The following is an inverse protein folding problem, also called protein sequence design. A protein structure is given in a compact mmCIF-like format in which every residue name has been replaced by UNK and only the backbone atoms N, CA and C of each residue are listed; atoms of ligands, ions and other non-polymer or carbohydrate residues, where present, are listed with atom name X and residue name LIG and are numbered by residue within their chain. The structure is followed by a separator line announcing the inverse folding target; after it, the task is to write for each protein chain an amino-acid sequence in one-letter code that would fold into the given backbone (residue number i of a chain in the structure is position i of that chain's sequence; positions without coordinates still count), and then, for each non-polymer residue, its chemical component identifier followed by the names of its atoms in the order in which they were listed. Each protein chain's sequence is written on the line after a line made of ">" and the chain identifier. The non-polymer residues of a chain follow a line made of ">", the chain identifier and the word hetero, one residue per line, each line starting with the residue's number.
data_IF_249916331008
#
_entry.id   IF_249916331008
#
_cell.length_a   1.000
_cell.length_b   1.000
_cell.length_c   1.000
_cell.angle_alpha   90.00
_cell.angle_beta   90.00
_cell.angle_gamma   90.00
#
_symmetry.space_group_name_H-M   'P 1'
#
loop_
_entity.id
_entity.type
_entity.pdbx_description
1 polymer ?
#
# COMPACT_ATOMS: atom_id res chain seq x y z
N UNK A 1 83.11 35.09 -13.36
CA UNK A 1 81.87 34.39 -12.52
C UNK A 1 81.79 35.92 -11.76
N UNK A 2 80.47 36.73 -11.81
CA UNK A 2 79.45 37.44 -11.50
C UNK A 2 78.22 36.88 -11.46
N UNK A 3 77.65 36.86 -10.36
CA UNK A 3 76.47 35.90 -9.90
C UNK A 3 75.09 37.18 -9.78
N UNK A 4 74.28 37.16 -11.12
CA UNK A 4 73.45 37.86 -10.88
C UNK A 4 71.87 37.43 -9.78
N UNK A 5 72.03 38.43 -8.73
CA UNK A 5 71.12 38.35 -8.00
C UNK A 5 69.21 38.72 -8.41
N UNK A 6 68.25 38.22 -8.38
CA UNK A 6 67.00 38.30 -9.01
C UNK A 6 66.22 39.55 -7.92
N UNK A 7 65.89 40.37 -8.39
CA UNK A 7 65.48 41.50 -7.72
C UNK A 7 63.69 40.85 -7.05
N UNK A 8 64.13 41.03 -5.78
CA UNK A 8 62.66 40.40 -5.32
C UNK A 8 61.33 41.60 -5.71
N UNK A 9 60.90 41.57 -6.46
CA UNK A 9 59.57 42.07 -6.34
C UNK A 9 58.60 42.19 -5.35
N UNK A 10 58.24 43.79 -5.35
CA UNK A 10 57.10 43.65 -4.00
C UNK A 10 55.87 43.54 -4.40
N UNK A 11 55.30 42.18 -3.89
CA UNK A 11 54.30 41.80 -4.20
C UNK A 11 53.62 42.90 -2.94
N UNK A 12 53.57 43.45 -1.97
CA UNK A 12 52.73 44.10 -0.93
C UNK A 12 52.74 45.79 -1.20
N UNK A 13 51.60 46.19 -2.17
CA UNK A 13 51.68 47.45 -2.72
C UNK A 13 50.69 48.70 -1.76
N UNK A 14 51.46 49.23 -1.84
CA UNK A 14 51.13 50.49 -0.96
C UNK A 14 50.28 51.57 -1.41
N UNK A 15 48.93 51.31 -1.93
CA UNK A 15 48.04 52.21 -2.35
C UNK A 15 46.67 52.22 -2.31
N UNK A 16 46.37 53.38 -2.58
CA UNK A 16 44.51 54.00 -1.94
C UNK A 16 43.51 52.67 -2.62
N UNK A 17 42.61 52.41 -1.72
CA UNK A 17 41.95 51.09 -2.30
C UNK A 17 40.97 51.43 -3.25
N UNK A 18 40.08 53.10 -3.32
CA UNK A 18 39.77 53.65 -4.25
C UNK A 18 40.36 53.30 -5.74
N UNK A 19 41.63 53.68 -6.10
CA UNK A 19 42.05 53.18 -7.48
C UNK A 19 41.92 52.21 -7.73
N UNK A 20 41.38 50.85 -7.42
CA UNK A 20 40.66 49.29 -7.82
C UNK A 20 39.40 49.70 -8.36
N UNK A 21 38.43 50.29 -8.45
CA UNK A 21 37.17 50.16 -8.57
C UNK A 21 37.21 52.31 -9.05
N UNK A 22 37.84 52.36 -10.16
CA UNK A 22 38.18 53.63 -10.62
C UNK A 22 36.50 54.04 -11.70
N UNK A 23 36.05 55.25 -10.58
CA UNK A 23 34.30 55.26 -11.08
C UNK A 23 34.82 56.95 -12.47
N UNK A 24 35.83 57.19 -12.66
CA UNK A 24 35.55 57.72 -14.05
C UNK A 24 35.16 57.58 -15.10
N UNK A 25 34.87 56.29 -15.60
CA UNK A 25 34.41 55.74 -16.60
C UNK A 25 32.75 55.53 -16.68
N UNK A 26 32.57 55.76 -15.11
CA UNK A 26 31.00 55.03 -15.08
C UNK A 26 30.30 55.84 -13.97
N UNK A 27 29.97 57.33 -14.34
CA UNK A 27 29.23 58.59 -13.59
C UNK A 27 27.88 57.42 -12.91
N UNK A 28 27.68 58.25 -12.37
CA UNK A 28 25.86 58.43 -12.06
C UNK A 28 24.66 58.24 -13.18
N UNK A 29 25.37 59.34 -14.19
CA UNK A 29 24.42 59.38 -15.72
C UNK A 29 24.49 58.14 -16.66
N UNK A 30 25.50 56.80 -16.38
CA UNK A 30 25.19 55.52 -17.23
C UNK A 30 24.28 54.55 -16.30
N UNK A 31 23.67 54.77 -15.44
CA UNK A 31 22.79 54.00 -14.52
C UNK A 31 21.34 55.29 -14.90
N UNK A 32 21.32 56.45 -14.04
CA UNK A 32 21.01 57.18 -14.32
C UNK A 32 20.50 58.26 -15.50
N UNK A 33 20.51 58.09 -16.57
CA UNK A 33 20.80 59.32 -18.09
C UNK A 33 20.41 60.73 -17.80
N UNK A 34 19.29 61.23 -17.18
CA UNK A 34 18.71 62.21 -16.70
C UNK A 34 19.16 62.75 -15.32
N UNK A 35 20.06 62.38 -14.67
CA UNK A 35 20.20 63.06 -13.61
C UNK A 35 20.71 64.29 -13.45
N UNK A 36 21.30 64.86 -13.87
CA UNK A 36 21.86 66.31 -14.06
C UNK A 36 20.06 67.44 -14.11
N UNK A 37 18.98 66.72 -14.27
CA UNK A 37 17.67 67.16 -14.27
C UNK A 37 17.03 66.57 -13.01
N UNK A 38 15.69 67.10 -13.03
CA UNK A 38 14.80 66.61 -11.79
C UNK A 38 14.09 65.45 -12.21
N UNK A 39 14.67 64.50 -12.87
CA UNK A 39 14.05 62.82 -13.40
C UNK A 39 15.19 62.48 -13.22
N UNK A 40 14.88 61.30 -12.34
CA UNK A 40 15.13 60.01 -11.68
C UNK A 40 15.09 58.89 -12.54
N UNK A 41 14.56 59.28 -13.39
CA UNK A 41 14.47 57.77 -14.81
C UNK A 41 15.63 56.56 -14.71
N UNK A 42 15.78 55.52 -14.47
CA UNK A 42 16.78 54.53 -14.34
C UNK A 42 16.73 53.55 -15.46
N UNK A 43 17.58 53.28 -16.09
CA UNK A 43 18.23 52.54 -16.79
C UNK A 43 19.46 51.72 -16.77
N UNK A 44 19.74 51.16 -15.96
CA UNK A 44 20.67 49.89 -15.86
C UNK A 44 20.49 48.96 -16.46
N UNK A 45 21.38 48.18 -16.82
CA UNK A 45 21.39 46.96 -17.27
C UNK A 45 21.32 45.84 -15.92
N UNK A 46 20.53 45.51 -15.74
CA UNK A 46 20.00 44.94 -14.52
C UNK A 46 20.93 43.50 -14.52
N UNK A 47 21.03 42.38 -15.35
CA UNK A 47 21.94 41.18 -15.63
C UNK A 47 22.11 40.87 -16.67
N UNK A 48 23.59 40.17 -16.40
CA UNK A 48 24.07 39.99 -17.81
C UNK A 48 23.78 38.75 -18.79
N UNK A 49 22.70 38.27 -17.89
CA UNK A 49 21.44 37.31 -18.51
C UNK A 49 20.41 38.10 -19.67
N UNK A 50 20.54 39.15 -19.21
CA UNK A 50 19.02 39.70 -19.99
C UNK A 50 19.80 40.42 -21.76
N UNK A 51 21.01 40.08 -21.54
CA UNK A 51 21.79 40.22 -23.36
C UNK A 51 20.93 39.80 -24.33
N UNK A 52 19.99 40.34 -24.75
CA UNK A 52 19.27 40.14 -26.18
C UNK A 52 20.13 39.69 -27.19
N UNK A 53 21.61 39.75 -27.67
CA UNK A 53 21.73 39.65 -28.64
C UNK A 53 22.43 40.63 -29.11
N UNK A 54 23.42 40.29 -30.15
CA UNK A 54 24.17 41.43 -31.42
C UNK A 54 22.39 41.55 -32.12
N UNK A 55 22.81 43.14 -32.75
CA UNK A 55 21.97 43.77 -33.56
C UNK A 55 22.46 44.52 -34.08
N UNK A 56 22.39 44.75 -35.81
CA UNK A 56 23.24 45.72 -36.61
C UNK A 56 23.05 46.72 -36.20
N UNK A 57 23.72 47.83 -36.79
CA UNK A 57 23.15 49.17 -36.45
C UNK A 57 22.51 49.74 -37.41
N UNK A 58 22.81 49.23 -38.84
CA UNK A 58 22.32 49.84 -40.36
C UNK A 58 21.95 49.12 -40.45
N UNK A 59 21.51 49.29 -41.49
CA UNK A 59 21.44 47.56 -42.95
C UNK A 59 22.32 47.82 -43.88
N UNK A 60 23.03 48.71 -44.06
CA UNK A 60 24.32 49.14 -44.99
C UNK A 60 25.43 48.27 -44.45
N UNK A 61 25.68 47.96 -42.71
CA UNK A 61 26.63 47.52 -42.03
C UNK A 61 26.02 45.84 -41.93
N UNK A 62 25.75 44.92 -42.32
CA UNK A 62 24.83 43.77 -41.87
C UNK A 62 26.29 43.39 -41.35
N UNK A 63 25.66 42.34 -39.68
CA UNK A 63 26.85 41.40 -39.02
C UNK A 63 27.37 39.89 -39.74
N UNK A 64 28.03 40.21 -39.49
CA UNK A 64 29.06 39.05 -40.42
C UNK A 64 28.60 37.52 -39.89
N UNK A 65 28.65 36.39 -41.10
CA UNK A 65 27.55 35.26 -40.92
C UNK A 65 28.96 34.82 -40.24
N UNK A 66 29.66 34.60 -39.14
CA UNK A 66 30.70 33.95 -38.50
C UNK A 66 30.35 32.64 -37.51
N UNK A 67 30.34 31.22 -37.32
CA UNK A 67 29.33 30.38 -36.66
C UNK A 67 30.43 30.42 -35.10
N UNK A 68 29.28 29.98 -33.95
CA UNK A 68 29.88 29.57 -33.47
C UNK A 68 29.52 28.47 -32.96
N UNK A 69 30.51 27.45 -31.57
CA UNK A 69 30.53 25.96 -31.65
C UNK A 69 28.62 25.43 -31.37
N UNK A 70 28.09 26.77 -30.65
CA UNK A 70 26.82 26.37 -30.54
C UNK A 70 26.12 26.41 -31.57
N UNK A 71 25.72 26.90 -32.16
CA UNK A 71 25.45 27.26 -33.56
C UNK A 71 25.90 26.31 -34.74
N UNK A 72 27.43 25.90 -34.79
CA UNK A 72 27.28 25.03 -35.90
C UNK A 72 27.70 23.55 -35.29
N UNK A 73 27.97 23.10 -34.41
CA UNK A 73 27.51 21.90 -33.67
C UNK A 73 26.52 20.76 -32.54
N UNK A 74 24.83 21.01 -33.91
CA UNK A 74 23.98 20.85 -33.86
C UNK A 74 23.88 19.43 -35.10
N UNK A 75 22.61 18.75 -34.46
CA UNK A 75 22.43 17.26 -35.02
C UNK A 75 20.96 17.94 -35.94
N UNK A 76 20.83 17.24 -36.86
CA UNK A 76 19.37 16.99 -37.50
C UNK A 76 18.07 17.18 -36.94
N UNK A 77 17.32 17.66 -36.88
CA UNK A 77 16.16 17.73 -36.51
C UNK A 77 15.15 16.18 -35.89
N UNK A 78 14.92 15.48 -35.13
CA UNK A 78 14.09 14.72 -34.93
C UNK A 78 12.76 15.12 -34.70
N UNK A 79 11.89 14.63 -35.30
CA UNK A 79 10.28 15.13 -34.90
C UNK A 79 9.85 14.43 -33.31
N UNK A 80 9.52 15.82 -32.65
CA UNK A 80 9.24 15.51 -30.99
C UNK A 80 7.72 14.63 -30.80
N UNK A 81 7.14 14.65 -29.81
CA UNK A 81 6.08 13.66 -29.65
C UNK A 81 5.27 15.12 -30.19
N UNK A 82 5.70 16.32 -29.58
CA UNK A 82 4.77 17.37 -30.19
C UNK A 82 4.21 17.99 -31.24
N UNK A 83 5.69 17.88 -32.18
CA UNK A 83 5.65 18.27 -33.50
C UNK A 83 4.63 16.92 -34.43
N UNK A 84 4.95 15.57 -33.45
CA UNK A 84 3.91 14.56 -34.54
C UNK A 84 2.33 14.36 -33.77
N UNK A 85 2.18 15.02 -32.97
CA UNK A 85 1.06 15.43 -32.10
C UNK A 85 0.31 16.51 -33.04
N UNK A 86 0.95 17.18 -33.42
CA UNK A 86 0.25 18.68 -34.23
C UNK A 86 -0.15 18.02 -35.63
N UNK A 87 0.62 17.25 -35.95
CA UNK A 87 0.77 17.02 -37.64
C UNK A 87 1.46 15.83 -37.59
N UNK A 88 0.45 14.37 -37.54
CA UNK A 88 0.32 13.23 -37.63
C UNK A 88 1.12 12.84 -39.07
N UNK A 89 1.29 13.32 -39.82
CA UNK A 89 1.83 13.07 -41.68
C UNK A 89 3.22 12.83 -41.73
N UNK A 90 3.96 13.65 -40.32
CA UNK A 90 5.18 13.81 -40.62
C UNK A 90 5.58 12.09 -39.94
N UNK A 91 4.66 11.47 -39.40
CA UNK A 91 5.41 10.25 -38.67
C UNK A 91 5.27 9.40 -39.90
N UNK A 92 6.48 8.81 -40.52
CA UNK A 92 6.52 8.00 -41.60
C UNK A 92 7.06 6.99 -41.82
N UNK A 93 8.14 6.73 -40.00
CA UNK A 93 8.77 5.38 -39.71
C UNK A 93 8.80 4.96 -38.82
N UNK A 94 9.36 3.77 -38.71
CA UNK A 94 9.04 3.28 -36.71
C UNK A 94 10.03 3.91 -36.26
N UNK A 95 10.87 4.73 -37.09
CA UNK A 95 11.95 5.61 -35.99
C UNK A 95 11.54 7.05 -35.32
N UNK A 96 10.21 6.99 -35.86
CA UNK A 96 9.78 8.53 -35.11
C UNK A 96 8.49 8.64 -34.21
N UNK A 97 8.50 6.88 -34.02
CA UNK A 97 8.00 6.07 -32.60
C UNK A 97 8.81 6.02 -31.35
N UNK A 98 9.54 7.18 -30.93
CA UNK A 98 9.75 7.40 -29.58
C UNK A 98 9.32 7.13 -28.46
N UNK A 99 10.18 6.46 -27.66
CA UNK A 99 9.52 6.11 -25.93
C UNK A 99 9.52 7.23 -25.46
N UNK A 100 8.50 7.52 -24.51
CA UNK A 100 8.54 8.62 -23.13
C UNK A 100 9.55 9.56 -23.51
N UNK A 101 9.90 11.02 -23.79
CA UNK A 101 11.20 11.59 -23.47
C UNK A 101 11.45 11.59 -21.95
N UNK A 102 11.17 11.06 -21.02
CA UNK A 102 12.12 10.68 -19.48
C UNK A 102 12.56 9.56 -19.44
N UNK A 103 12.51 8.95 -20.75
CA UNK A 103 13.54 7.45 -21.00
C UNK A 103 14.83 8.21 -21.98
N UNK A 104 15.58 8.09 -20.88
CA UNK A 104 17.18 9.16 -21.59
C UNK A 104 18.10 7.81 -22.10
N UNK A 105 17.90 6.23 -21.76
CA UNK A 105 18.75 5.45 -22.33
C UNK A 105 18.86 4.44 -21.40
N UNK A 106 20.20 3.26 -22.38
CA UNK A 106 20.64 1.93 -21.45
C UNK A 106 21.27 2.89 -20.54
N UNK A 107 21.62 2.19 -19.06
CA UNK A 107 22.64 2.99 -18.35
C UNK A 107 24.00 3.28 -18.55
N UNK A 108 24.48 4.14 -19.14
CA UNK A 108 25.90 4.13 -19.76
C UNK A 108 27.23 4.94 -18.54
N UNK A 109 26.66 4.53 -17.58
CA UNK A 109 27.58 4.84 -15.87
C UNK A 109 27.77 3.62 -15.46
N UNK A 110 28.50 3.81 -14.61
CA UNK A 110 28.33 2.97 -13.23
C UNK A 110 28.32 3.96 -12.13
N UNK A 111 26.87 3.63 -11.01
CA UNK A 111 26.97 4.25 -10.29
C UNK A 111 27.58 3.83 -8.82
N UNK A 112 28.80 4.49 -8.57
CA UNK A 112 29.79 4.09 -7.61
C UNK A 112 29.30 4.49 -6.41
N UNK A 113 29.12 4.04 -5.54
CA UNK A 113 28.69 4.06 -3.64
C UNK A 113 29.64 5.13 -3.61
N UNK A 114 29.05 6.64 -2.94
CA UNK A 114 29.96 7.52 -2.49
C UNK A 114 30.61 8.45 -3.61
N UNK A 115 30.87 8.08 -4.90
CA UNK A 115 31.32 8.21 -5.62
C UNK A 115 30.81 9.30 -6.69
N UNK A 116 29.32 8.88 -6.90
CA UNK A 116 28.33 8.73 -7.96
C UNK A 116 28.26 8.34 -9.40
N UNK A 117 28.27 8.77 -10.60
CA UNK A 117 27.97 8.64 -12.02
C UNK A 117 29.37 8.71 -12.72
N UNK A 118 30.30 7.40 -12.44
CA UNK A 118 31.33 7.30 -13.63
C UNK A 118 31.05 6.64 -14.54
N UNK A 119 31.91 7.54 -15.45
CA UNK A 119 31.97 7.00 -17.08
C UNK A 119 32.37 5.66 -17.66
N UNK A 120 31.60 4.89 -18.25
CA UNK A 120 32.14 3.69 -18.45
C UNK A 120 33.10 3.44 -19.39
N UNK A 121 34.34 3.11 -19.47
CA UNK A 121 35.35 3.07 -20.69
C UNK A 121 36.15 3.80 -20.61
N UNK A 122 36.50 4.82 -19.96
CA UNK A 122 37.87 5.39 -19.59
C UNK A 122 38.63 4.68 -18.83
N UNK A 123 40.34 3.92 -19.40
CA UNK A 123 40.76 2.88 -18.75
C UNK A 123 40.19 2.54 -17.17
N UNK A 124 39.51 0.68 -17.19
CA UNK A 124 38.79 0.67 -16.56
C UNK A 124 39.88 0.15 -15.13
N UNK A 125 41.20 0.17 -15.76
CA UNK A 125 42.43 0.04 -14.96
C UNK A 125 42.90 0.53 -14.29
N UNK A 126 42.68 2.01 -14.69
CA UNK A 126 43.39 3.26 -14.47
C UNK A 126 42.76 4.62 -14.07
N UNK A 127 41.22 4.51 -14.16
CA UNK A 127 40.79 5.27 -13.24
C UNK A 127 40.49 5.41 -11.54
N UNK A 128 41.13 6.11 -11.27
CA UNK A 128 41.53 6.49 -9.52
C UNK A 128 40.78 5.72 -8.62
N UNK A 129 39.17 5.34 -9.13
CA UNK A 129 38.36 5.24 -8.55
C UNK A 129 37.76 3.94 -7.73
N UNK A 130 38.52 3.39 -9.68
CA UNK A 130 38.52 1.75 -9.03
C UNK A 130 39.20 1.04 -8.57
N UNK A 131 40.36 1.33 -8.28
CA UNK A 131 41.10 1.06 -7.18
C UNK A 131 40.48 0.67 -5.41
N UNK A 132 39.58 1.85 -5.49
CA UNK A 132 39.12 1.77 -4.04
C UNK A 132 37.50 1.15 -4.36
N UNK A 133 37.48 0.44 -5.81
CA UNK A 133 36.37 -1.06 -5.42
C UNK A 133 36.72 -1.92 -4.42
N UNK A 134 37.05 -1.56 -3.61
CA UNK A 134 36.85 -2.75 -2.63
C UNK A 134 35.76 -3.67 -2.27
N UNK A 135 36.25 -5.09 -3.17
CA UNK A 135 35.18 -5.66 -3.39
C UNK A 135 35.35 -6.27 -1.70
N UNK A 136 33.94 -5.89 -1.29
CA UNK A 136 33.93 -6.49 -0.22
C UNK A 136 33.10 -6.47 0.58
N UNK A 137 32.82 -7.95 0.23
CA UNK A 137 30.96 -8.68 0.43
C UNK A 137 30.75 -8.00 1.68
N UNK A 138 29.87 -7.34 1.74
CA UNK A 138 28.76 -6.57 2.78
C UNK A 138 29.64 -6.61 4.37
N UNK A 139 30.60 -5.98 4.73
CA UNK A 139 31.15 -5.51 5.48
C UNK A 139 30.93 -4.20 6.84
N UNK A 140 28.94 -4.56 7.01
CA UNK A 140 28.55 -3.34 7.39
C UNK A 140 28.54 -3.80 9.30
N UNK A 141 29.60 -3.79 10.02
CA UNK A 141 29.76 -4.59 11.36
C UNK A 141 30.60 -3.54 12.12
N UNK A 142 30.61 -2.29 11.50
CA UNK A 142 30.47 -0.98 12.57
C UNK A 142 29.37 -0.75 13.45
N UNK A 143 28.24 -1.06 13.16
CA UNK A 143 27.37 -0.87 14.30
C UNK A 143 27.20 -1.98 14.84
N UNK A 144 27.70 -3.63 14.31
CA UNK A 144 27.12 -4.66 15.45
C UNK A 144 28.76 -4.36 16.18
N UNK A 145 29.50 -4.08 15.77
CA UNK A 145 31.13 -3.73 16.90
C UNK A 145 31.15 -3.32 18.82
N UNK A 146 29.65 -2.83 18.58
CA UNK A 146 29.57 -1.77 19.64
C UNK A 146 28.27 -1.99 20.07
N UNK A 147 27.27 -2.59 19.43
CA UNK A 147 26.08 -2.56 19.81
C UNK A 147 25.65 -3.74 19.37
N UNK A 148 24.14 -4.51 19.93
CA UNK A 148 23.86 -5.63 19.85
C UNK A 148 22.66 -4.99 18.66
N UNK A 149 22.39 -5.60 17.49
CA UNK A 149 21.41 -5.51 16.24
C UNK A 149 19.86 -5.53 17.16
N UNK A 150 19.43 -4.20 16.56
CA UNK A 150 17.71 -3.69 17.12
C UNK A 150 17.16 -5.24 17.24
N UNK A 151 17.29 -5.89 16.32
CA UNK A 151 15.67 -7.04 16.44
C UNK A 151 16.29 -7.90 17.37
N UNK A 152 17.48 -8.25 17.79
CA UNK A 152 17.85 -8.90 19.35
C UNK A 152 17.65 -8.03 20.55
N UNK A 153 17.54 -6.88 20.49
CA UNK A 153 17.07 -5.93 21.28
C UNK A 153 16.00 -5.99 21.88
N UNK A 154 14.37 -6.06 20.90
CA UNK A 154 13.50 -6.20 20.80
C UNK A 154 13.02 -7.18 20.97
N UNK A 155 12.33 -7.88 22.47
CA UNK A 155 11.65 -8.78 22.42
C UNK A 155 10.58 -9.26 21.70
N UNK A 156 10.37 -10.47 21.78
CA UNK A 156 9.34 -11.39 20.59
C UNK A 156 8.15 -11.04 21.51
N UNK A 157 6.83 -10.26 20.93
CA UNK A 157 6.08 -10.41 21.67
C UNK A 157 4.94 -11.65 21.43
N UNK A 158 4.82 -12.23 20.93
CA UNK A 158 4.38 -13.78 20.41
C UNK A 158 5.37 -14.56 20.33
N UNK A 159 4.85 -16.05 20.10
CA UNK A 159 5.67 -17.14 19.29
C UNK A 159 5.99 -16.88 17.42
N UNK A 160 4.41 -16.22 17.24
CA UNK A 160 4.11 -16.73 16.12
C UNK A 160 4.88 -14.94 15.62
N UNK A 161 4.65 -13.64 16.42
CA UNK A 161 4.52 -12.38 16.15
C UNK A 161 3.36 -11.84 15.77
N UNK A 162 3.60 -10.66 15.70
CA UNK A 162 2.61 -9.40 15.46
C UNK A 162 1.76 -9.69 14.39
N UNK A 163 0.76 -9.45 14.28
CA UNK A 163 -0.15 -9.43 12.79
C UNK A 163 0.12 -10.69 12.52
N UNK A 164 0.52 -11.67 12.89
CA UNK A 164 0.65 -13.29 12.54
C UNK A 164 -0.35 -13.77 11.18
N UNK A 165 -0.19 -14.23 10.21
CA UNK A 165 -1.34 -14.74 9.59
C UNK A 165 -0.84 -16.20 9.80
N UNK A 166 -2.10 -16.80 10.35
CA UNK A 166 -1.93 -18.41 10.71
C UNK A 166 -3.68 -19.02 9.62
N UNK A 167 -3.66 -19.83 9.80
CA UNK A 167 -4.52 -20.77 8.98
C UNK A 167 -5.79 -20.29 9.83
N UNK A 168 -6.71 -20.36 9.08
CA UNK A 168 -8.00 -19.63 9.66
C UNK A 168 -8.25 -18.40 10.08
N UNK A 169 -7.41 -17.52 10.11
CA UNK A 169 -7.27 -16.33 10.58
C UNK A 169 -7.86 -15.68 9.45
N UNK A 170 -9.26 -14.97 10.24
CA UNK A 170 -10.32 -14.13 9.50
C UNK A 170 -9.60 -13.28 9.06
N UNK A 171 -8.99 -12.62 8.11
CA UNK A 171 -8.59 -11.37 7.09
C UNK A 171 -9.31 -10.86 6.14
N UNK A 172 -10.18 -9.91 6.20
CA UNK A 172 -11.15 -9.55 5.34
C UNK A 172 -10.59 -8.11 4.31
N UNK A 173 -10.86 -8.56 3.42
CA UNK A 173 -10.85 -7.59 2.47
C UNK A 173 -11.57 -6.42 2.65
N UNK A 174 -11.75 -5.07 2.26
CA UNK A 174 -12.57 -4.15 2.94
C UNK A 174 -13.12 -3.59 1.67
N UNK A 175 -14.66 -3.63 2.17
CA UNK A 175 -15.18 -2.73 0.67
C UNK A 175 -15.81 -1.33 1.77
N UNK A 176 -15.64 -0.54 0.61
CA UNK A 176 -16.20 0.84 1.27
C UNK A 176 -17.91 0.60 0.57
N UNK A 177 -18.90 0.84 1.61
CA UNK A 177 -20.03 0.86 1.38
C UNK A 177 -20.42 2.25 0.37
N UNK A 178 -19.31 3.38 0.60
CA UNK A 178 -19.42 4.61 -0.33
C UNK A 178 -18.86 4.24 -1.74
N UNK A 179 -18.52 2.93 -2.07
CA UNK A 179 -17.73 2.40 -3.17
C UNK A 179 -18.86 1.30 -3.70
N UNK A 180 -19.70 1.03 -2.75
CA UNK A 180 -21.17 -0.31 -3.38
C UNK A 180 -22.12 0.81 -3.57
N UNK A 181 -22.49 1.73 -3.14
CA UNK A 181 -23.73 3.27 -3.15
C UNK A 181 -22.90 3.48 -4.85
N UNK A 182 -22.06 3.91 -4.86
CA UNK A 182 -20.97 4.56 -6.50
C UNK A 182 -21.28 4.03 -7.17
N UNK A 183 -21.23 2.61 -7.01
CA UNK A 183 -21.31 1.47 -8.03
C UNK A 183 -23.01 1.11 -8.42
N UNK A 184 -24.01 1.37 -7.59
CA UNK A 184 -25.46 1.69 -7.80
C UNK A 184 -25.63 2.43 -8.52
N UNK A 185 -25.33 3.80 -8.28
CA UNK A 185 -25.69 5.25 -8.80
C UNK A 185 -24.98 4.98 -10.10
N UNK A 186 -24.30 4.58 -10.17
CA UNK A 186 -23.14 4.69 -11.56
C UNK A 186 -24.33 3.85 -12.65
N UNK A 187 -25.57 2.77 -12.02
CA UNK A 187 -25.66 1.68 -12.79
C UNK A 187 -25.05 0.70 -13.31
N UNK A 188 -24.02 0.33 -12.82
CA UNK A 188 -22.96 -0.55 -12.83
C UNK A 188 -23.65 -2.32 -11.87
N UNK A 189 -24.37 -1.87 -10.40
CA UNK A 189 -24.91 -2.99 -10.31
C UNK A 189 -26.48 -2.32 -9.94
N UNK A 190 -27.18 -3.54 -9.96
CA UNK A 190 -28.58 -3.45 -9.95
C UNK A 190 -30.05 -3.49 -8.61
N UNK A 191 -30.09 -2.13 -8.20
CA UNK A 191 -30.46 -2.33 -6.84
C UNK A 191 -31.75 -3.11 -6.49
N UNK A 192 -32.40 -3.95 -7.60
CA UNK A 192 -33.77 -4.59 -7.27
C UNK A 192 -32.93 -6.27 -7.35
N UNK A 193 -32.07 -6.55 -7.03
CA UNK A 193 -31.46 -7.85 -6.91
C UNK A 193 -30.61 -7.98 -5.89
N UNK A 194 -30.59 -8.98 -5.29
CA UNK A 194 -29.72 -9.60 -4.19
C UNK A 194 -28.07 -9.48 -4.41
N UNK A 195 -27.44 -8.14 -4.00
CA UNK A 195 -25.71 -8.25 -4.57
C UNK A 195 -25.24 -9.32 -4.07
N UNK A 196 -24.70 -9.98 -4.04
CA UNK A 196 -23.98 -10.97 -3.85
C UNK A 196 -22.10 -10.69 -4.13
N UNK A 197 -21.07 -11.39 -3.67
CA UNK A 197 -20.12 -11.18 -4.00
C UNK A 197 -19.74 -11.36 -5.41
N UNK A 198 -20.24 -12.70 -6.39
CA UNK A 198 -20.59 -12.35 -7.55
C UNK A 198 -20.96 -11.82 -8.17
N UNK A 199 -22.12 -10.92 -7.95
CA UNK A 199 -22.58 -9.75 -8.62
C UNK A 199 -21.33 -8.67 -9.20
N UNK A 200 -20.80 -8.20 -7.61
CA UNK A 200 -19.28 -7.46 -7.55
C UNK A 200 -18.67 -7.96 -8.31
N UNK A 201 -18.00 -9.16 -8.50
CA UNK A 201 -17.26 -9.24 -9.60
C UNK A 201 -17.39 -9.04 -10.95
N UNK A 202 -18.80 -9.94 -10.87
CA UNK A 202 -19.27 -9.46 -12.69
C UNK A 202 -19.17 -7.84 -13.17
N UNK A 203 -19.84 -7.22 -12.11
CA UNK A 203 -19.78 -5.66 -12.32
C UNK A 203 -18.66 -4.95 -12.47
N UNK A 204 -17.01 -5.15 -11.76
CA UNK A 204 -16.24 -5.06 -12.09
C UNK A 204 -16.17 -3.86 -11.14
N UNK A 205 -16.61 -4.50 -9.90
CA UNK A 205 -16.96 -3.51 -9.00
C UNK A 205 -15.37 -3.85 -7.90
N UNK A 206 -15.24 -5.26 -8.01
CA UNK A 206 -13.99 -5.95 -7.21
C UNK A 206 -13.18 -6.51 -7.66
N UNK A 207 -11.73 -6.58 -7.89
CA UNK A 207 -11.00 -6.96 -8.96
C UNK A 207 -10.35 -8.01 -7.98
N UNK A 208 -10.32 -9.43 -9.15
CA UNK A 208 -9.99 -10.43 -8.90
C UNK A 208 -8.69 -10.56 -7.44
N UNK A 209 -7.47 -9.87 -7.87
CA UNK A 209 -6.91 -9.64 -6.96
C UNK A 209 -6.65 -9.14 -5.27
N UNK A 210 -8.01 -8.76 -5.67
CA UNK A 210 -9.27 -8.16 -3.67
C UNK A 210 -9.68 -9.42 -3.36
N UNK A 211 -10.12 -10.31 -4.19
CA UNK A 211 -10.92 -11.37 -3.80
C UNK A 211 -9.62 -12.52 -3.11
N UNK A 212 -10.17 -12.78 -1.88
CA UNK A 212 -9.36 -14.12 -1.18
C UNK A 212 -10.03 -13.60 0.09
N UNK A 213 -10.32 -15.17 0.17
CA UNK A 213 -10.97 -15.90 1.30
C UNK A 213 -10.48 -15.36 2.96
N UNK A 214 -11.20 -14.83 3.80
CA UNK A 214 -12.59 -15.47 3.55
C UNK A 214 -13.80 -14.03 3.10
N UNK A 215 -13.10 -13.27 2.00
CA UNK A 215 -13.71 -12.08 1.21
C UNK A 215 -13.87 -10.98 1.57
N UNK A 216 -14.87 -10.27 1.93
CA UNK A 216 -15.00 -8.86 2.04
C UNK A 216 -15.69 -8.94 3.56
N UNK A 217 -15.45 -7.47 4.02
CA UNK A 217 -15.95 -6.82 5.52
C UNK A 217 -16.39 -5.40 4.66
N UNK A 218 -18.04 -5.26 4.96
CA UNK A 218 -18.46 -4.17 4.22
C UNK A 218 -18.25 -2.87 5.76
N UNK A 219 -18.27 -2.08 5.05
CA UNK A 219 -17.70 -0.57 6.20
C UNK A 219 -18.37 0.49 5.72
N UNK A 220 -18.70 1.39 6.96
CA UNK A 220 -19.37 2.83 6.63
C UNK A 220 -18.40 4.02 6.44
N UNK A 221 -17.51 3.78 5.94
CA UNK A 221 -16.62 4.86 5.44
C UNK A 221 -16.97 5.80 4.66
N UNK A 222 -17.44 6.73 5.36
CA UNK A 222 -17.61 8.32 4.88
C UNK A 222 -19.45 8.23 4.44
N UNK A 223 -20.07 7.48 4.79
CA UNK A 223 -21.22 7.29 4.73
C UNK A 223 -22.53 7.46 6.11
N UNK A 224 -23.22 8.25 5.70
CA UNK A 224 -24.03 8.19 7.30
C UNK A 224 -25.34 7.96 7.11
N UNK A 225 -26.01 7.86 5.69
CA UNK A 225 -27.28 7.52 4.98
C UNK A 225 -27.28 6.75 3.85
N UNK A 226 -28.15 6.34 3.71
CA UNK A 226 -28.28 5.05 2.74
C UNK A 226 -29.60 5.62 2.34
N UNK A 227 -30.05 6.47 0.76
CA UNK A 227 -30.95 6.66 0.34
C UNK A 227 -32.28 5.95 0.00
N UNK A 228 -31.51 4.25 -0.27
CA UNK A 228 -32.49 3.47 -1.07
C UNK A 228 -32.78 2.33 -0.17
N UNK A 229 -33.48 1.11 -0.38
CA UNK A 229 -33.09 -0.09 0.39
C UNK A 229 -31.91 -0.30 -0.56
N UNK A 230 -31.39 -1.67 -0.06
CA UNK A 230 -30.06 -2.41 -0.57
C UNK A 230 -30.27 -4.17 0.00
N UNK A 231 -30.39 -4.75 -0.65
CA UNK A 231 -30.21 -6.52 -0.33
C UNK A 231 -28.83 -6.92 -0.72
N UNK A 232 -28.16 -7.31 0.58
CA UNK A 232 -26.42 -7.43 0.18
C UNK A 232 -26.30 -8.73 0.94
N UNK A 233 -25.83 -9.57 0.29
CA UNK A 233 -24.77 -10.99 1.01
C UNK A 233 -23.50 -10.55 0.78
N UNK A 234 -22.86 -10.53 2.35
CA UNK A 234 -20.97 -10.10 2.06
C UNK A 234 -20.84 -11.08 3.58
N UNK A 235 -19.81 -11.80 3.30
CA UNK A 235 -19.43 -12.42 4.41
C UNK A 235 -19.17 -11.81 6.05
N UNK A 236 -19.10 -10.65 6.63
CA UNK A 236 -19.18 -9.54 7.38
C UNK A 236 -19.46 -8.36 7.09
N UNK A 237 -19.97 -7.61 8.18
CA UNK A 237 -20.28 -6.09 8.14
C UNK A 237 -20.11 -5.32 9.40
N UNK A 238 -19.64 -4.05 9.19
CA UNK A 238 -19.23 -2.99 10.51
C UNK A 238 -21.01 -2.97 10.98
N UNK A 239 -21.25 -2.81 12.75
CA UNK A 239 -22.50 -3.01 12.68
C UNK A 239 -23.36 -1.79 12.54
N UNK A 240 -22.57 -0.11 12.49
CA UNK A 240 -22.82 0.95 11.66
C UNK A 240 -23.92 0.60 10.04
N UNK A 241 -22.20 0.07 9.26
CA UNK A 241 -23.42 -0.63 8.20
C UNK A 241 -24.62 -1.56 7.66
N UNK A 242 -24.69 -2.40 8.89
CA UNK A 242 -25.77 -3.61 8.97
C UNK A 242 -26.82 -2.19 9.29
N UNK A 243 -26.86 -1.07 10.28
CA UNK A 243 -28.18 -0.30 10.84
C UNK A 243 -28.20 0.47 9.41
N UNK A 244 -27.28 0.94 8.95
CA UNK A 244 -27.25 2.33 7.89
C UNK A 244 -28.52 1.58 6.74
N UNK A 245 -28.01 0.18 6.86
CA UNK A 245 -28.54 -0.71 5.02
C UNK A 245 -30.38 -1.21 6.05
N UNK A 246 -30.35 -1.77 6.94
CA UNK A 246 -31.58 -1.73 8.02
C UNK A 246 -32.71 -0.36 8.07
N UNK A 247 -31.69 1.06 8.38
CA UNK A 247 -32.29 1.76 8.31
C UNK A 247 -33.59 2.60 7.11
N UNK A 248 -32.27 2.31 5.85
CA UNK A 248 -33.33 2.21 4.64
C UNK A 248 -34.25 1.34 3.74
N UNK A 249 -34.64 0.41 4.68
CA UNK A 249 -35.55 -0.53 4.42
C UNK A 249 -34.65 -1.61 3.77
N UNK A 250 -33.40 -1.88 3.69
CA UNK A 250 -32.50 -2.88 3.15
C UNK A 250 -32.09 -4.14 3.85
N UNK A 251 -32.06 -5.11 3.43
CA UNK A 251 -31.55 -6.16 4.45
C UNK A 251 -30.22 -6.73 4.32
N UNK A 252 -29.54 -7.02 5.22
CA UNK A 252 -27.96 -7.56 5.03
C UNK A 252 -28.10 -9.35 5.40
N UNK A 253 -27.45 -10.05 5.05
CA UNK A 253 -27.19 -11.22 5.30
C UNK A 253 -25.79 -11.78 5.36
N UNK A 254 -25.10 -11.84 6.69
CA UNK A 254 -23.92 -12.64 6.87
C UNK A 254 -23.46 -14.21 6.27
N UNK A 255 -23.34 -13.85 5.09
CA UNK A 255 -22.81 -14.99 4.29
C UNK A 255 -21.27 -15.70 4.46
N UNK A 256 -21.03 -16.37 5.48
CA UNK A 256 -19.61 -17.16 6.02
C UNK A 256 -19.61 -18.35 4.86
N UNK A 257 -18.57 -18.16 4.07
CA UNK A 257 -18.60 -19.50 3.27
C UNK A 257 -16.74 -20.37 3.73
N UNK A 258 -16.97 -21.25 3.58
CA UNK A 258 -15.76 -21.84 3.10
C UNK A 258 -14.74 -21.64 1.71
N UNK A 259 -13.78 -22.40 1.75
CA UNK A 259 -13.10 -21.62 0.38
C UNK A 259 -13.28 -22.43 -0.67
N UNK A 260 -14.21 -23.64 -0.88
CA UNK A 260 -14.89 -24.21 -1.99
C UNK A 260 -16.09 -23.35 -2.36
N UNK A 261 -16.72 -23.08 -1.20
CA UNK A 261 -18.04 -21.99 -1.01
C UNK A 261 -17.90 -20.87 -1.66
N UNK A 262 -17.08 -20.50 -1.59
CA UNK A 262 -16.41 -19.13 -2.30
C UNK A 262 -16.07 -19.04 -3.85
N UNK A 263 -15.38 -20.38 -4.16
CA UNK A 263 -14.98 -20.44 -5.56
C UNK A 263 -16.30 -20.68 -6.17
N UNK A 264 -17.35 -22.03 -5.79
CA UNK A 264 -18.34 -21.73 -5.95
C UNK A 264 -19.74 -20.92 -6.61
N UNK A 265 -19.80 -19.83 -5.76
CA UNK A 265 -20.21 -18.24 -6.11
C UNK A 265 -19.60 -17.84 -6.84
N UNK A 266 -18.09 -17.67 -7.01
CA UNK A 266 -17.67 -16.82 -7.77
C UNK A 266 -17.22 -17.55 -9.51
N UNK A 267 -17.66 -18.75 -9.51
CA UNK A 267 -17.60 -19.62 -10.45
C UNK A 267 -19.24 -20.30 -10.52
N UNK A 268 -20.28 -19.86 -10.96
CA UNK A 268 -21.12 -20.81 -10.71
C UNK A 268 -21.56 -21.59 -11.95
N UNK A 269 -20.64 -21.29 -13.34
CA UNK A 269 -21.00 -21.75 -14.93
C UNK A 269 -19.94 -23.22 -14.85
N UNK A 270 -19.18 -23.74 -13.85
CA UNK A 270 -18.43 -24.83 -13.33
C UNK A 270 -19.29 -26.10 -13.15
N UNK A 271 -20.28 -25.58 -11.81
CA UNK A 271 -21.68 -26.38 -11.57
C UNK A 271 -22.95 -26.79 -11.96
N UNK A 272 -22.53 -27.30 -12.57
CA UNK A 272 -24.62 -27.66 -13.36
C UNK A 272 -25.35 -27.69 -12.40
N UNK A 273 -24.92 -28.70 -11.24
CA UNK A 273 -26.13 -28.94 -10.37
C UNK A 273 -25.34 -28.68 -8.90
N UNK A 274 -26.20 -27.90 -8.28
CA UNK A 274 -26.15 -27.78 -6.67
C UNK A 274 -24.82 -28.66 -5.63
N UNK A 275 -23.66 -28.78 -5.89
CA UNK A 275 -22.92 -29.47 -4.86
C UNK A 275 -23.31 -29.23 -3.55
N UNK A 276 -22.80 -30.42 -2.22
CA UNK A 276 -23.57 -30.68 -1.38
C UNK A 276 -22.25 -29.53 -0.45
N UNK A 277 -22.72 -28.55 -0.48
CA UNK A 277 -21.91 -27.37 0.57
C UNK A 277 -21.46 -27.48 2.35
N UNK A 278 -20.01 -27.45 2.28
CA UNK A 278 -19.52 -27.90 3.69
C UNK A 278 -19.99 -26.65 4.39
N UNK A 279 -20.53 -27.18 6.20
CA UNK A 279 -21.04 -26.17 7.19
C UNK A 279 -19.66 -25.28 7.44
N UNK A 280 -19.15 -24.34 7.40
CA UNK A 280 -17.89 -23.38 7.71
C UNK A 280 -17.80 -24.02 9.23
N UNK A 281 -15.74 -23.91 9.16
CA UNK A 281 -15.28 -24.19 10.53
C UNK A 281 -16.15 -23.68 12.31
N UNK A 282 -15.79 -24.45 13.11
CA UNK A 282 -16.55 -24.30 13.86
C UNK A 282 -16.20 -22.40 15.16
N UNK A 283 -15.26 -22.56 14.55
CA UNK A 283 -14.93 -20.82 15.20
C UNK A 283 -15.87 -19.42 13.93
N UNK A 284 -15.59 -19.77 13.11
CA UNK A 284 -16.35 -19.48 11.87
C UNK A 284 -17.88 -19.12 12.09
N UNK A 285 -18.34 -20.25 12.30
CA UNK A 285 -19.73 -20.78 12.56
C UNK A 285 -20.55 -19.81 13.80
N UNK A 286 -19.15 -19.94 15.27
CA UNK A 286 -19.72 -18.79 16.43
C UNK A 286 -19.33 -17.23 16.30
N UNK A 287 -18.79 -17.32 15.16
CA UNK A 287 -18.01 -15.70 15.45
C UNK A 287 -18.99 -14.96 14.20
N UNK A 288 -19.61 -15.90 13.03
CA UNK A 288 -20.19 -15.13 12.34
C UNK A 288 -21.69 -15.79 11.98
N UNK A 289 -21.45 -16.97 11.24
CA UNK A 289 -22.63 -18.04 10.56
C UNK A 289 -23.80 -17.65 11.62
N UNK A 290 -23.61 -17.96 12.64
CA UNK A 290 -24.60 -18.30 13.83
C UNK A 290 -24.92 -16.77 14.53
N UNK A 291 -23.99 -16.09 14.54
CA UNK A 291 -24.12 -14.72 15.16
C UNK A 291 -25.49 -13.76 14.93
N UNK A 292 -26.50 -13.63 15.74
CA UNK A 292 -27.47 -12.74 15.21
C UNK A 292 -27.10 -11.37 15.49
N UNK A 293 -26.42 -10.37 15.94
CA UNK A 293 -25.63 -9.41 15.34
C UNK A 293 -24.94 -9.20 14.56
N UNK A 294 -24.38 -9.76 13.12
CA UNK A 294 -24.00 -10.13 11.94
C UNK A 294 -24.82 -10.29 10.95
N UNK A 295 -26.26 -10.46 11.55
CA UNK A 295 -26.78 -11.12 10.94
C UNK A 295 -26.62 -12.48 9.58
N UNK A 296 -26.05 -13.86 10.40
CA UNK A 296 -25.57 -14.80 10.44
C UNK A 296 -26.61 -15.60 9.37
N UNK A 297 -25.95 -16.30 8.45
CA UNK A 297 -27.33 -17.11 7.84
C UNK A 297 -27.48 -18.50 8.35
N UNK A 298 -27.33 -18.89 8.92
CA UNK A 298 -27.32 -20.07 10.44
C UNK A 298 -27.74 -19.50 11.68
N UNK A 299 -28.17 -18.16 11.45
CA UNK A 299 -28.90 -18.19 13.18
C UNK A 299 -30.16 -18.77 13.33
N UNK A 300 -31.08 -18.95 11.89
CA UNK A 300 -32.22 -19.86 12.40
C UNK A 300 -32.06 -21.36 12.69
N UNK A 301 -30.89 -21.59 11.87
CA UNK A 301 -30.73 -23.24 12.23
C UNK A 301 -30.54 -23.45 13.91
N UNK A 302 -29.52 -21.92 14.01
CA UNK A 302 -29.00 -22.50 15.78
C UNK A 302 -30.16 -22.71 16.66
N UNK A 303 -31.24 -21.60 16.50
CA UNK A 303 -32.36 -21.39 17.08
C UNK A 303 -33.18 -22.32 16.62
N UNK A 304 -33.35 -23.16 15.87
CA UNK A 304 -34.66 -24.04 15.56
C UNK A 304 -34.28 -25.47 15.98
N UNK A 305 -32.63 -26.05 15.83
CA UNK A 305 -32.39 -27.42 15.64
C UNK A 305 -31.16 -27.62 16.53
N UNK A 306 -29.85 -26.47 16.30
CA UNK A 306 -28.46 -26.92 17.09
C UNK A 306 -28.69 -26.38 18.64
N UNK A 307 -29.13 -25.87 18.85
CA UNK A 307 -29.37 -25.38 20.18
C UNK A 307 -30.13 -26.45 21.21
N UNK A 308 -30.61 -27.52 20.78
CA UNK A 308 -31.57 -28.25 21.58
C UNK A 308 -30.47 -29.67 21.26
N UNK A 309 -30.70 -30.55 22.61
CA UNK A 309 -29.99 -31.97 22.54
C UNK A 309 -30.88 -32.56 22.46
N UNK A 310 -30.22 -33.68 21.92
CA UNK A 310 -31.00 -35.42 21.51
C UNK A 310 -32.24 -35.70 22.42
N UNK A 311 -33.02 -35.67 22.31
CA UNK A 311 -34.67 -36.17 23.17
C UNK A 311 -34.28 -37.09 24.25
N UNK A 312 -33.48 -37.80 23.81
CA UNK A 312 -33.50 -38.85 25.10
C UNK A 312 -31.71 -38.91 25.83
N UNK A 313 -31.37 -37.80 25.61
CA UNK A 313 -29.93 -37.15 26.45
C UNK A 313 -29.90 -36.65 27.68
N UNK A 314 -29.60 -37.49 28.10
CA UNK A 314 -29.21 -36.67 30.29
C UNK A 314 -28.35 -35.74 29.74
N UNK A 315 -27.90 -35.32 30.83
CA UNK A 315 -27.65 -34.02 31.13
C UNK A 315 -25.58 -34.52 30.89
N UNK A 316 -25.05 -34.85 31.28
CA UNK A 316 -23.56 -35.61 30.52
C UNK A 316 -23.65 -35.79 28.90
N UNK A 317 -24.52 -36.31 28.66
CA UNK A 317 -24.73 -36.54 26.93
C UNK A 317 -24.87 -35.48 26.43
N UNK A 318 -25.71 -34.87 26.22
CA UNK A 318 -26.37 -33.70 26.03
C UNK A 318 -25.62 -33.26 24.53
N UNK A 319 -24.52 -33.75 24.68
CA UNK A 319 -23.10 -32.77 23.60
C UNK A 319 -22.83 -33.90 22.07
N UNK A 320 -23.33 -35.29 22.44
CA UNK A 320 -23.48 -36.47 21.63
C UNK A 320 -24.40 -36.22 20.62
N UNK A 321 -24.20 -36.16 19.28
CA UNK A 321 -25.01 -36.69 18.33
C UNK A 321 -26.35 -37.63 18.68
N UNK A 322 -26.13 -38.79 19.41
CA UNK A 322 -26.64 -39.67 20.22
C UNK A 322 -26.23 -40.31 21.69
N UNK A 323 -26.97 -40.21 22.64
CA UNK A 323 -26.44 -40.82 23.64
C UNK A 323 -25.84 -42.03 23.80
N UNK A 324 -24.11 -42.46 23.95
CA UNK A 324 -23.82 -43.32 23.90
C UNK A 324 -24.31 -44.58 25.32
N UNK A 325 -24.44 -44.18 25.93
CA UNK A 325 -25.39 -45.28 27.11
C UNK A 325 -26.94 -44.40 27.60
N UNK A 326 -27.62 -45.15 27.84
CA UNK A 326 -28.74 -45.32 27.90
C UNK A 326 -29.11 -44.67 29.36
N UNK A 327 -28.36 -44.65 30.42
CA UNK A 327 -28.43 -43.84 31.42
C UNK A 327 -27.29 -42.92 32.11
N UNK A 328 -27.38 -41.78 32.36
CA UNK A 328 -26.87 -40.66 32.26
C UNK A 328 -25.33 -40.67 33.36
N UNK A 329 -25.71 -41.70 34.26
CA UNK A 329 -24.52 -41.78 35.12
C UNK A 329 -23.59 -42.40 34.61
N UNK A 330 -21.84 -42.13 35.29
CA UNK A 330 -20.87 -42.99 34.55
C UNK A 330 -20.96 -44.38 34.80
N UNK A 331 -21.27 -44.89 33.25
CA UNK A 331 -21.27 -46.63 33.12
C UNK A 331 -19.72 -47.44 33.84
N UNK A 332 -18.80 -46.64 33.52
CA UNK A 332 -17.63 -47.07 33.84
C UNK A 332 -17.38 -46.88 35.60
N UNK A 333 -16.65 -47.81 36.31
CA UNK A 333 -15.59 -47.47 37.83
C UNK A 333 -15.05 -46.28 37.64
N UNK A 334 -13.77 -46.39 36.63
CA UNK A 334 -12.29 -45.69 36.46
C UNK A 334 -13.51 -44.54 36.58
N UNK A 335 -14.19 -44.37 35.58
CA UNK A 335 -14.73 -43.00 35.31
C UNK A 335 -15.90 -42.39 36.48
N UNK A 336 -16.05 -43.27 36.86
CA UNK A 336 -16.83 -42.45 38.65
C UNK A 336 -15.80 -42.14 39.62
N UNK A 337 -14.96 -43.63 39.56
CA UNK A 337 -13.58 -42.68 40.70
C UNK A 337 -13.36 -40.92 40.26
N UNK A 338 -12.93 -40.86 38.63
CA UNK A 338 -12.58 -39.66 38.02
C UNK A 338 -13.39 -38.64 38.27
N UNK A 339 -14.68 -39.10 37.94
CA UNK A 339 -16.13 -37.43 38.32
C UNK A 339 -15.88 -37.27 39.76
N UNK A 340 -16.12 -38.09 41.01
CA UNK A 340 -15.80 -37.62 41.93
C UNK A 340 -14.58 -37.07 42.79
N UNK A 341 -13.31 -37.32 41.98
CA UNK A 341 -12.41 -36.73 42.02
C UNK A 341 -12.55 -35.55 41.66
N UNK A 342 -12.76 -35.03 40.28
CA UNK A 342 -13.00 -33.90 39.53
C UNK A 342 -14.25 -33.09 40.31
N UNK A 343 -15.40 -33.39 40.98
CA UNK A 343 -16.48 -32.69 41.85
C UNK A 343 -15.47 -32.34 42.91
N UNK A 344 -14.85 -33.14 43.74
CA UNK A 344 -14.13 -33.06 45.02
C UNK A 344 -13.15 -31.54 44.86
N UNK A 345 -12.88 -31.72 43.08
CA UNK A 345 -11.41 -30.81 43.18
C UNK A 345 -12.01 -29.56 42.99
N UNK A 346 -13.03 -29.14 42.04
CA UNK A 346 -14.01 -28.15 41.48
C UNK A 346 -14.61 -27.71 42.37
N UNK A 347 -14.75 -28.07 44.28
CA UNK A 347 -16.01 -27.71 45.08
C UNK A 347 -16.96 -27.84 44.74
N UNK A 348 -17.68 -28.39 44.14
CA UNK A 348 -19.13 -29.58 43.65
C UNK A 348 -19.87 -28.37 43.01
N UNK A 349 -19.29 -27.57 42.04
CA UNK A 349 -20.00 -26.71 40.83
C UNK A 349 -21.10 -27.33 39.79
N UNK A 350 -22.12 -26.92 39.91
CA UNK A 350 -23.15 -27.39 38.94
C UNK A 350 -22.85 -27.74 37.61
N UNK A 351 -21.70 -27.74 36.97
CA UNK A 351 -21.25 -28.43 35.97
C UNK A 351 -19.87 -29.56 36.30
N UNK A 352 -19.11 -29.92 37.31
CA UNK A 352 -18.24 -30.54 37.69
C UNK A 352 -18.65 -32.35 37.43
N UNK A 353 -19.63 -32.78 37.23
CA UNK A 353 -20.40 -34.18 37.03
C UNK A 353 -19.76 -34.33 35.18
N UNK A 354 -19.36 -33.50 34.07
CA UNK A 354 -18.55 -33.80 33.06
C UNK A 354 -17.00 -33.40 32.69
N UNK A 355 -16.33 -34.46 32.88
CA UNK A 355 -14.67 -34.36 32.92
C UNK A 355 -14.66 -33.01 31.80
N UNK A 356 -13.77 -32.08 33.02
CA UNK A 356 -12.47 -31.22 31.58
C UNK A 356 -11.59 -31.53 32.14
N UNK A 357 -10.90 -32.00 30.52
CA UNK A 357 -9.29 -32.01 30.99
C UNK A 357 -8.79 -30.82 31.75
N UNK A 358 -7.58 -30.90 32.20
CA UNK A 358 -6.62 -29.92 32.64
C UNK A 358 -5.45 -29.09 32.32
N UNK A 359 -5.35 -29.63 30.81
CA UNK A 359 -4.62 -29.43 30.04
C UNK A 359 -5.13 -28.58 29.01
N UNK A 360 -4.52 -27.21 28.69
CA UNK A 360 -5.37 -26.45 27.02
C UNK A 360 -4.03 -26.53 26.03
N UNK A 361 -4.63 -26.15 24.78
CA UNK A 361 -4.21 -26.28 23.69
C UNK A 361 -3.54 -24.96 23.41
N UNK A 362 -3.75 -24.19 23.43
CA UNK A 362 -3.93 -22.94 23.60
C UNK A 362 -3.75 -22.55 21.80
N UNK A 363 -4.62 -22.99 21.15
CA UNK A 363 -4.61 -22.99 19.35
C UNK A 363 -5.92 -21.94 19.14
N UNK A 364 -5.66 -21.09 18.38
CA UNK A 364 -6.35 -20.17 17.93
C UNK A 364 -7.68 -20.42 17.45
N UNK A 365 -8.20 -21.76 16.73
CA UNK A 365 -9.20 -22.46 16.31
C UNK A 365 -10.53 -22.39 17.14
N UNK A 366 -9.88 -22.62 18.48
CA UNK A 366 -10.71 -23.09 19.55
C UNK A 366 -11.13 -21.76 20.10
N UNK A 367 -10.19 -20.77 20.71
CA UNK A 367 -10.45 -19.36 21.10
C UNK A 367 -11.79 -18.76 20.76
N UNK A 368 -12.07 -18.56 21.30
CA UNK A 368 -13.48 -17.01 20.97
C UNK A 368 -13.16 -16.19 21.32
N UNK A 369 -14.21 -14.96 21.41
CA UNK A 369 -14.07 -13.14 21.74
C UNK A 369 -14.39 -13.39 23.61
N UNK A 370 -13.13 -12.82 23.85
CA UNK A 370 -13.18 -12.75 25.27
C UNK A 370 -13.57 -11.70 26.14
N UNK A 371 -14.43 -10.57 25.07
CA UNK A 371 -15.14 -9.69 25.58
C UNK A 371 -15.67 -8.64 24.27
N UNK A 372 -16.42 -7.91 24.47
CA UNK A 372 -16.75 -6.71 23.96
C UNK A 372 -18.00 -6.43 23.58
N UNK A 373 -19.24 -6.05 22.68
CA UNK A 373 -20.20 -5.46 22.79
C UNK A 373 -21.02 -6.56 21.99
N UNK A 374 -21.91 -7.10 22.66
CA UNK A 374 -22.95 -7.97 22.07
C UNK A 374 -23.36 -7.90 20.86
#
# INVERSE_FOLDING_TARGET
>A
MLSRTKFLGRYRLFHPRRETIPLHMSPAKSIFPLINSNNLLAKPRNNWKDFAGRKEFDEDHPLPVVGSRLNEKTIQHKWSHWDQYLNPQIIQSGRDLTPTPEYVGKRSGHNMIRMGWMKIGGSWKYARGYNDRRNVFARGQWQERKMTPRFMLAPRVSPGGPRNRYEGKLVFSRLKLSKLLWAIDSGRLNPNEVITLYHLREARVVAEREIVWPGFVLVSSGVSHVPYPIHIELQNASAECIRLIEAAGGSFTGVYMTHEGLYQELHPEEYPVFPDQDLPERKGLESLATHPAKRGWLVRWYEDESKYAHPEAGRRHSHYVRPPTDRDFPATVEEYEMVKHHQKWHLNQPGTGTVLPWHSYNTADLLKRSSGRI
#
